data_IF_891053846424
#
_entry.id   IF_891053846424
#
_cell.length_a   1.000
_cell.length_b   1.000
_cell.length_c   1.000
_cell.angle_alpha   90.00
_cell.angle_beta   90.00
_cell.angle_gamma   90.00
#
_symmetry.space_group_name_H-M   'P 1'
#
loop_
_entity.id
_entity.type
_entity.pdbx_description
1 polymer ?
#
# COMPACT_ATOMS: atom_id res chain seq x y z
N UNK A 1 -14.69 -13.62 37.58
CA UNK A 1 -14.54 -13.10 36.49
C UNK A 1 -13.72 -14.21 35.33
N UNK A 2 -14.04 -14.59 33.93
CA UNK A 2 -12.97 -15.13 33.25
C UNK A 2 -11.81 -14.35 33.33
N UNK A 3 -10.43 -15.01 33.42
CA UNK A 3 -8.71 -14.85 32.75
C UNK A 3 -9.31 -14.28 32.01
N UNK A 4 -8.86 -13.52 31.36
CA UNK A 4 -8.09 -12.24 29.89
C UNK A 4 -7.17 -12.62 29.40
N UNK A 5 -7.63 -14.07 28.74
CA UNK A 5 -6.10 -14.55 28.38
C UNK A 5 -5.34 -14.47 26.49
N UNK A 6 -5.74 -13.11 26.58
CA UNK A 6 -5.13 -12.24 25.59
C UNK A 6 -3.98 -11.78 25.69
N UNK A 7 -2.61 -12.44 24.77
CA UNK A 7 -1.39 -12.08 24.43
C UNK A 7 -1.64 -11.15 23.54
N UNK A 8 -1.03 -9.71 23.96
CA UNK A 8 -1.29 -8.32 22.88
C UNK A 8 1.01 -8.59 22.61
N UNK A 9 0.77 -8.82 21.56
CA UNK A 9 2.31 -8.60 20.71
C UNK A 9 1.99 -6.97 19.99
N UNK A 10 3.45 -6.18 20.78
CA UNK A 10 3.92 -5.28 19.43
C UNK A 10 4.45 -5.01 18.12
N UNK A 11 3.87 -5.00 17.19
CA UNK A 11 4.33 -5.43 16.11
C UNK A 11 4.65 -4.09 14.99
N UNK A 12 4.89 -2.86 15.58
CA UNK A 12 4.77 -1.30 15.20
C UNK A 12 5.58 -1.43 14.25
N UNK A 13 7.10 -2.12 14.42
CA UNK A 13 8.09 -1.92 13.54
C UNK A 13 7.69 -2.28 12.17
N UNK A 14 7.07 -3.31 12.24
CA UNK A 14 6.41 -3.92 10.91
C UNK A 14 5.92 -3.09 10.31
N UNK A 15 5.09 -2.39 10.46
CA UNK A 15 3.87 -1.41 9.99
C UNK A 15 4.61 0.18 9.66
N UNK A 16 4.80 0.47 8.55
CA UNK A 16 5.27 1.51 8.14
C UNK A 16 3.90 2.89 7.86
N UNK A 17 4.18 3.57 8.77
CA UNK A 17 3.07 4.88 8.01
C UNK A 17 3.77 5.93 7.53
N UNK A 18 3.03 5.91 6.20
CA UNK A 18 3.13 6.98 5.30
C UNK A 18 2.63 8.30 5.41
N UNK A 19 3.31 9.68 5.57
CA UNK A 19 2.19 10.63 5.28
C UNK A 19 2.41 12.00 4.52
N UNK A 20 1.38 12.52 3.82
CA UNK A 20 1.72 13.46 3.00
C UNK A 20 1.62 14.63 3.73
N UNK A 21 2.30 15.93 3.16
CA UNK A 21 2.59 17.03 4.05
C UNK A 21 2.04 18.09 2.94
N UNK A 22 1.61 19.21 3.22
CA UNK A 22 1.54 20.34 2.36
C UNK A 22 2.90 21.19 2.51
N UNK A 23 3.12 22.49 2.07
CA UNK A 23 3.83 23.21 1.92
C UNK A 23 4.64 23.66 3.39
N UNK A 24 3.60 23.91 4.55
CA UNK A 24 3.59 24.44 5.61
C UNK A 24 4.29 23.31 6.37
N UNK A 25 4.11 22.06 6.32
CA UNK A 25 4.61 20.47 6.43
C UNK A 25 3.81 20.05 7.54
N UNK A 26 2.40 20.46 7.06
CA UNK A 26 1.01 19.59 8.08
C UNK A 26 0.68 18.69 7.05
N UNK A 27 0.38 17.50 7.98
CA UNK A 27 -0.31 16.36 7.46
C UNK A 27 -1.31 16.31 6.86
N UNK A 28 -1.58 16.29 5.39
CA UNK A 28 -3.11 16.27 5.08
C UNK A 28 -3.83 14.71 4.44
N UNK A 29 -2.79 13.63 4.37
CA UNK A 29 -3.18 12.28 4.25
C UNK A 29 -2.33 11.33 4.90
N UNK A 30 -2.27 9.93 5.10
CA UNK A 30 -1.49 8.94 5.61
C UNK A 30 -2.24 7.85 5.48
N UNK A 31 -0.92 6.88 5.29
CA UNK A 31 -2.26 5.69 5.38
C UNK A 31 -0.89 3.94 5.99
N UNK A 32 -1.25 3.18 6.43
CA UNK A 32 -0.40 2.19 6.50
C UNK A 32 -0.17 1.25 5.79
N UNK A 33 0.72 0.52 5.90
CA UNK A 33 0.80 -0.98 5.46
C UNK A 33 2.27 -1.77 5.56
N UNK A 34 2.65 -2.85 5.78
CA UNK A 34 3.50 -3.35 5.58
C UNK A 34 4.21 -4.35 4.35
N UNK A 35 4.98 -3.40 4.03
CA UNK A 35 5.72 -3.25 2.50
C UNK A 35 6.56 -4.57 2.48
N UNK A 36 6.90 -5.24 3.36
CA UNK A 36 6.93 -6.63 3.54
C UNK A 36 6.43 -8.05 3.08
N UNK A 37 5.16 -7.84 3.20
CA UNK A 37 3.54 -8.46 3.32
C UNK A 37 3.40 -8.94 1.70
N UNK A 38 3.81 -10.33 1.27
CA UNK A 38 3.51 -10.59 0.31
C UNK A 38 2.26 -11.10 -0.11
N UNK A 39 0.96 -10.63 0.35
CA UNK A 39 -0.14 -10.76 0.21
C UNK A 39 -0.93 -8.73 -0.39
N UNK A 40 0.08 -8.25 0.25
CA UNK A 40 0.08 -6.29 0.07
C UNK A 40 0.62 -6.33 -1.47
N UNK A 41 2.10 -6.96 -1.91
CA UNK A 41 2.58 -6.74 -3.00
C UNK A 41 1.78 -8.00 -3.85
N UNK A 42 1.29 -8.74 -3.88
CA UNK A 42 0.49 -9.29 -4.89
C UNK A 42 -1.43 -8.45 -5.48
N UNK A 43 -1.72 -8.32 -4.11
CA UNK A 43 -2.74 -6.85 -5.00
C UNK A 43 -1.80 -5.53 -5.32
N UNK A 44 -0.94 -5.41 -5.07
CA UNK A 44 -0.56 -3.99 -5.59
C UNK A 44 -0.13 -4.41 -7.09
N UNK A 45 0.44 -5.67 -7.17
CA UNK A 45 0.63 -6.16 -8.95
C UNK A 45 -0.81 -6.40 -9.74
N UNK A 46 -1.64 -6.27 -9.36
CA UNK A 46 -3.46 -6.28 -10.00
C UNK A 46 -3.63 -4.90 -10.04
N UNK A 47 -3.24 -4.07 -9.71
CA UNK A 47 -3.61 -2.59 -9.65
C UNK A 47 -3.75 -1.90 -11.00
N UNK A 48 -2.47 -2.48 -11.73
CA UNK A 48 -2.58 -1.89 -13.07
C UNK A 48 -4.06 -2.78 -14.71
N UNK A 49 -4.36 -3.75 -14.17
CA UNK A 49 -5.30 -4.14 -14.30
C UNK A 49 -6.67 -3.60 -13.77
N UNK A 50 -6.72 -3.79 -12.69
CA UNK A 50 -7.92 -3.18 -12.19
C UNK A 50 -8.57 -1.76 -12.44
N UNK A 51 -7.14 -1.13 -13.04
CA UNK A 51 -7.38 0.69 -12.84
C UNK A 51 -7.45 0.42 -14.41
N UNK A 52 -7.11 0.09 -15.28
CA UNK A 52 -7.42 -0.45 -16.83
C UNK A 52 -9.01 -0.91 -16.62
N UNK A 53 -8.84 -1.86 -15.89
CA UNK A 53 -10.86 -2.17 -16.54
C UNK A 53 -11.90 -0.85 -15.90
N UNK A 54 -11.35 -0.16 -14.92
CA UNK A 54 -12.56 0.78 -14.16
C UNK A 54 -12.06 1.51 -15.63
N UNK A 55 -10.97 2.34 -16.09
CA UNK A 55 -10.56 3.54 -17.29
C UNK A 55 -11.54 3.02 -18.91
N UNK A 56 -11.64 1.38 -18.92
CA UNK A 56 -12.12 0.85 -19.74
C UNK A 56 -13.74 1.46 -19.56
N UNK A 57 -14.26 1.10 -18.82
CA UNK A 57 -15.86 1.00 -18.26
C UNK A 57 -16.45 2.43 -18.57
N UNK A 58 -15.51 3.25 -18.21
CA UNK A 58 -15.47 4.64 -18.69
C UNK A 58 -15.77 5.51 -19.75
N UNK A 59 -14.52 4.80 -20.48
CA UNK A 59 -13.90 4.82 -21.69
C UNK A 59 -15.01 5.88 -23.01
N UNK A 60 -16.16 5.28 -23.38
CA UNK A 60 -17.01 6.35 -24.19
C UNK A 60 -18.19 6.50 -23.22
N UNK A 61 -18.07 6.83 -22.08
CA UNK A 61 -18.95 7.89 -21.64
C UNK A 61 -18.79 9.37 -21.24
N UNK A 62 -19.81 10.04 -22.06
CA UNK A 62 -19.72 11.41 -21.55
C UNK A 62 -19.50 12.06 -20.28
N UNK A 63 -17.91 12.97 -20.20
CA UNK A 63 -17.66 13.41 -19.15
C UNK A 63 -18.62 14.35 -18.29
N UNK A 64 -19.22 14.01 -17.28
CA UNK A 64 -19.97 14.21 -16.35
C UNK A 64 -20.13 14.70 -15.19
N UNK A 65 -20.34 15.34 -13.71
CA UNK A 65 -19.58 15.34 -12.78
C UNK A 65 -19.98 13.98 -11.77
N UNK A 66 -20.74 13.48 -11.88
CA UNK A 66 -21.51 12.14 -11.91
C UNK A 66 -20.50 10.83 -11.62
N UNK A 67 -20.19 11.00 -13.22
CA UNK A 67 -19.43 10.32 -14.18
C UNK A 67 -18.18 10.39 -13.46
N UNK A 68 -17.20 11.49 -12.82
CA UNK A 68 -16.32 11.18 -12.66
C UNK A 68 -16.09 11.01 -10.81
N UNK A 69 -17.11 11.38 -10.50
CA UNK A 69 -17.67 11.55 -8.81
C UNK A 69 -17.33 9.24 -8.31
N UNK A 70 -18.35 8.81 -9.90
CA UNK A 70 -18.25 7.21 -9.60
C UNK A 70 -16.73 6.42 -10.21
N UNK A 71 -15.96 6.99 -11.19
CA UNK A 71 -14.73 6.73 -11.18
C UNK A 71 -13.59 7.18 -10.06
N UNK A 72 -13.68 8.19 -9.54
CA UNK A 72 -12.98 8.06 -7.98
C UNK A 72 -13.23 7.47 -7.11
N UNK A 73 -14.61 6.79 -7.08
CA UNK A 73 -14.87 6.17 -5.42
C UNK A 73 -14.30 4.68 -6.25
N UNK A 74 -14.38 4.94 -7.53
CA UNK A 74 -13.93 3.17 -7.79
C UNK A 74 -12.49 2.66 -7.57
N UNK A 75 -11.62 4.08 -7.78
CA UNK A 75 -10.36 4.11 -7.95
C UNK A 75 -9.88 4.09 -6.11
N UNK A 76 -10.49 5.15 -5.66
CA UNK A 76 -10.24 5.05 -4.06
C UNK A 76 -11.09 3.13 -3.42
N UNK A 77 -11.67 2.47 -3.51
CA UNK A 77 -11.86 0.87 -3.64
C UNK A 77 -11.41 0.31 -4.04
N UNK A 78 -10.14 0.92 -5.03
CA UNK A 78 -8.98 -0.20 -5.40
C UNK A 78 -7.61 -0.26 -4.27
N UNK A 79 -7.64 1.12 -3.87
CA UNK A 79 -6.69 1.29 -2.49
C UNK A 79 -7.30 0.99 -1.78
N UNK A 80 -8.21 0.82 -1.00
CA UNK A 80 -8.82 -0.03 -0.20
C UNK A 80 -8.51 -1.46 0.02
N UNK A 81 -8.99 -1.80 -1.43
CA UNK A 81 -8.20 -3.70 -1.42
C UNK A 81 -6.96 -3.91 -1.22
N UNK A 82 -6.01 -2.42 -1.87
CA UNK A 82 -4.59 -2.99 -1.31
C UNK A 82 -3.87 -2.95 -0.53
N UNK A 83 -4.51 -1.88 0.36
CA UNK A 83 -4.18 -2.04 1.75
C UNK A 83 -4.66 -2.98 2.81
N UNK A 84 -6.14 -3.19 2.77
CA UNK A 84 -6.85 -4.89 3.33
C UNK A 84 -7.86 -3.21 4.40
N UNK A 85 -7.53 -2.31 4.61
CA UNK A 85 -8.52 -2.20 4.96
C UNK A 85 -8.89 -0.29 4.66
N UNK A 86 -10.21 0.02 5.28
CA UNK A 86 -10.70 1.33 4.60
C UNK A 86 -10.12 2.56 5.10
N UNK A 87 -9.21 3.02 3.57
CA UNK A 87 -8.08 4.42 3.78
C UNK A 87 -9.40 5.41 3.09
N UNK A 88 -10.69 5.54 2.79
CA UNK A 88 -10.95 7.08 2.39
C UNK A 88 -10.66 8.14 2.80
N UNK A 89 -10.93 7.89 4.17
CA UNK A 89 -10.81 9.11 5.34
C UNK A 89 -9.61 9.65 5.29
N UNK A 90 -8.74 8.70 5.65
CA UNK A 90 -7.15 9.06 6.03
C UNK A 90 -6.15 9.47 4.70
N UNK A 91 -6.33 8.36 3.90
CA UNK A 91 -5.82 8.95 2.57
C UNK A 91 -6.29 9.75 1.84
N UNK A 92 -8.03 9.82 1.53
CA UNK A 92 -8.32 10.82 0.34
C UNK A 92 -9.91 11.44 0.86
N UNK A 93 -9.78 11.88 2.47
CA UNK A 93 -10.36 12.74 3.07
C UNK A 93 -10.29 14.01 2.92
N UNK A 94 -9.02 14.92 2.12
CA UNK A 94 -8.54 16.16 2.18
C UNK A 94 -8.80 15.77 0.29
N UNK A 95 -8.15 14.89 0.02
CA UNK A 95 -7.86 15.35 -1.33
C UNK A 95 -8.30 13.95 -2.02
N UNK A 96 -8.97 13.88 -3.03
CA UNK A 96 -9.61 12.85 -3.47
C UNK A 96 -8.51 11.94 -4.83
N UNK A 97 -8.52 10.71 -4.50
CA UNK A 97 -7.72 9.99 -5.25
C UNK A 97 -7.59 10.43 -7.00
N UNK A 98 -8.95 11.28 -7.39
CA UNK A 98 -8.56 11.59 -8.84
C UNK A 98 -8.36 13.03 -8.92
N UNK A 99 -7.32 13.59 -7.86
CA UNK A 99 -7.22 15.15 -7.63
C UNK A 99 -6.13 14.97 -8.86
N UNK A 100 -5.88 16.02 -8.86
CA UNK A 100 -5.09 16.19 -10.56
C UNK A 100 -4.06 17.16 -9.78
N UNK A 101 -2.79 16.38 -9.73
CA UNK A 101 -1.58 17.97 -9.05
C UNK A 101 -0.97 18.55 -10.04
N UNK A 102 -0.35 19.57 -9.07
CA UNK A 102 0.75 20.77 -9.99
C UNK A 102 1.42 19.95 -11.36
N UNK A 103 1.94 18.76 -11.09
CA UNK A 103 2.65 18.39 -12.21
C UNK A 103 1.97 17.48 -13.27
N UNK A 104 0.41 17.65 -13.12
CA UNK A 104 -0.62 16.91 -13.62
C UNK A 104 -0.76 15.90 -13.75
N UNK A 105 -0.56 14.40 -13.04
CA UNK A 105 -0.46 13.36 -12.27
C UNK A 105 -1.63 13.51 -11.51
N UNK A 106 -2.69 12.76 -11.76
CA UNK A 106 -3.69 12.49 -10.29
C UNK A 106 -3.17 11.96 -9.42
N UNK A 107 -3.31 12.09 -8.01
CA UNK A 107 -2.98 11.67 -6.64
C UNK A 107 -3.27 10.27 -6.29
N UNK A 108 -3.73 9.69 -6.99
CA UNK A 108 -3.22 8.21 -6.69
C UNK A 108 -1.96 7.58 -7.86
N UNK A 109 -2.05 8.09 -8.61
CA UNK A 109 -0.37 7.72 -9.32
C UNK A 109 0.76 8.40 -8.49
N UNK A 110 0.81 8.90 -7.66
CA UNK A 110 1.70 9.39 -6.53
C UNK A 110 1.69 8.84 -5.65
N UNK A 111 0.44 8.04 -4.85
CA UNK A 111 0.13 7.08 -4.27
C UNK A 111 1.12 6.02 -4.55
N UNK A 112 0.65 5.00 -5.66
CA UNK A 112 0.76 4.50 -6.12
C UNK A 112 2.49 4.13 -6.47
N UNK A 113 3.21 5.10 -6.73
CA UNK A 113 4.40 5.23 -7.31
C UNK A 113 5.05 5.00 -5.63
N UNK A 114 4.76 5.47 -4.78
CA UNK A 114 5.27 5.34 -3.39
C UNK A 114 5.18 4.14 -2.58
N UNK A 115 3.91 3.66 -2.84
CA UNK A 115 3.81 1.63 -2.69
C UNK A 115 5.10 0.94 -2.93
N UNK A 116 4.53 1.24 -4.40
CA UNK A 116 5.56 0.00 -4.75
C UNK A 116 7.37 0.77 -5.18
N UNK A 117 7.69 1.55 -4.65
CA UNK A 117 9.30 2.10 -4.78
C UNK A 117 9.43 1.22 -3.23
N UNK A 118 8.31 1.60 -2.22
CA UNK A 118 8.54 1.00 -0.46
C UNK A 118 8.63 -0.68 -0.53
N UNK A 119 7.94 -1.02 -1.58
CA UNK A 119 7.32 -2.33 -1.16
C UNK A 119 8.92 -3.05 -2.22
N UNK A 120 9.35 -2.62 -3.37
CA UNK A 120 10.35 -3.05 -3.75
C UNK A 120 11.52 -3.38 -2.71
N UNK A 121 11.81 -1.43 -2.49
CA UNK A 121 13.32 -1.71 -1.28
C UNK A 121 13.20 -2.98 -0.06
N UNK A 122 12.30 -2.33 0.62
CA UNK A 122 11.78 -3.38 1.59
C UNK A 122 11.46 -4.97 1.66
N UNK A 123 11.67 -5.03 0.23
CA UNK A 123 11.12 -7.10 -0.20
C UNK A 123 12.59 -7.15 -0.82
N UNK A 124 13.14 -6.25 -1.23
CA UNK A 124 15.22 -6.65 -1.28
C UNK A 124 15.39 -6.52 -0.01
N UNK A 125 15.70 -5.51 0.75
CA UNK A 125 16.22 -5.38 1.99
C UNK A 125 15.74 -7.10 3.26
N UNK A 126 14.82 -7.17 3.22
CA UNK A 126 14.02 -8.53 3.85
C UNK A 126 14.82 -9.67 3.21
N UNK A 127 14.78 -9.71 2.04
CA UNK A 127 15.42 -11.16 1.13
C UNK A 127 16.47 -11.22 1.27
N UNK A 128 17.60 -10.57 1.28
CA UNK A 128 18.80 -10.22 1.86
C UNK A 128 19.09 -11.24 3.45
N UNK A 129 18.73 -10.05 4.19
CA UNK A 129 18.41 -11.08 5.81
C UNK A 129 17.84 -12.23 5.77
N UNK A 130 16.94 -12.79 5.42
CA UNK A 130 16.10 -14.29 4.97
C UNK A 130 17.62 -14.85 4.55
N UNK A 131 17.90 -14.49 3.57
CA UNK A 131 19.40 -15.47 2.75
C UNK A 131 20.48 -15.44 3.82
N UNK A 132 20.92 -14.27 4.47
CA UNK A 132 22.13 -14.45 5.26
C UNK A 132 21.41 -15.38 6.47
N UNK A 133 20.17 -15.75 6.73
CA UNK A 133 20.33 -16.78 8.40
C UNK A 133 19.62 -18.15 7.74
N UNK A 134 19.30 -18.13 6.09
CA UNK A 134 19.28 -19.70 5.99
C UNK A 134 20.71 -19.84 5.98
N UNK A 135 21.45 -19.29 5.22
CA UNK A 135 22.80 -19.66 5.34
C UNK A 135 23.40 -20.04 6.72
N UNK A 136 23.43 -19.32 7.47
CA UNK A 136 23.97 -19.39 9.40
C UNK A 136 22.92 -20.47 9.79
N UNK A 137 21.91 -21.18 9.41
CA UNK A 137 21.30 -22.12 9.28
C UNK A 137 21.89 -23.07 8.66
N UNK A 138 22.11 -23.30 7.19
CA UNK A 138 22.89 -24.28 6.48
C UNK A 138 24.26 -24.51 7.25
N UNK A 139 24.68 -23.95 7.82
CA UNK A 139 26.37 -23.98 8.14
C UNK A 139 26.27 -24.71 9.69
N UNK A 140 25.27 -24.30 10.44
CA UNK A 140 25.24 -25.04 11.70
C UNK A 140 25.30 -26.52 11.52
N UNK A 141 24.15 -26.74 10.59
CA UNK A 141 23.66 -27.99 10.23
C UNK A 141 24.84 -28.86 9.97
N UNK A 142 25.39 -28.15 8.83
CA UNK A 142 26.80 -28.91 7.93
C UNK A 142 27.86 -29.23 9.39
N UNK A 143 28.08 -28.00 10.28
CA UNK A 143 28.53 -28.42 11.38
C UNK A 143 28.35 -29.56 12.36
N UNK A 144 27.32 -29.95 12.52
CA UNK A 144 26.69 -30.74 13.35
C UNK A 144 26.58 -32.22 12.66
N UNK A 145 26.67 -32.13 11.55
CA UNK A 145 26.62 -33.66 10.82
C UNK A 145 27.80 -34.43 10.69
N UNK A 146 29.02 -33.89 11.23
CA UNK A 146 29.92 -34.29 11.67
C UNK A 146 30.38 -35.69 12.24
#
# INVERSE_FOLDING_TARGET
>A
MAANNKIITNLGADLMKFTFTDEDGDTFAYFRMNPADIKLYDRLRSVDKKVEAISAQYKDQESTGELTLELNNAIEDVFCYILGYDVRESLFGFMSATAILADGEPFYMRVLDIMTAAVGKEVEKRSKKMAKNIEKYTEKYANESV
#
